data_IF_598799534861
#
_entry.id   IF_598799534861
#
_cell.length_a   1.000
_cell.length_b   1.000
_cell.length_c   1.000
_cell.angle_alpha   90.00
_cell.angle_beta   90.00
_cell.angle_gamma   90.00
#
_symmetry.space_group_name_H-M   'P 1'
#
loop_
_entity.id
_entity.type
_entity.pdbx_description
1 polymer ?
#
# COMPACT_ATOMS: atom_id res chain seq x y z
N UNK A 1 2.11 16.32 -9.20
CA UNK A 1 1.03 15.56 -9.51
C UNK A 1 0.56 14.79 -8.37
N UNK A 2 0.92 15.01 -7.36
CA UNK A 2 0.51 13.66 -6.48
C UNK A 2 1.03 12.68 -5.05
N UNK A 3 2.17 12.60 -6.33
CA UNK A 3 3.42 11.38 -5.97
C UNK A 3 4.25 11.83 -6.62
N UNK A 4 5.27 10.64 -5.35
CA UNK A 4 6.94 10.79 -6.72
C UNK A 4 7.04 9.44 -6.14
N UNK A 5 8.01 8.84 -7.42
CA UNK A 5 8.74 7.50 -7.40
C UNK A 5 9.89 7.47 -7.26
N UNK A 6 10.05 6.86 -6.66
CA UNK A 6 11.69 6.99 -6.01
C UNK A 6 12.02 5.46 -6.70
N UNK A 7 13.02 5.36 -7.25
CA UNK A 7 14.24 4.15 -7.72
C UNK A 7 14.84 3.81 -7.09
N UNK A 8 15.44 2.57 -7.12
CA UNK A 8 16.31 1.40 -6.98
C UNK A 8 16.29 1.76 -4.89
N UNK A 9 15.27 1.81 -4.22
CA UNK A 9 15.49 2.11 -3.23
C UNK A 9 15.99 1.36 -2.41
N UNK A 10 15.44 -0.26 -2.85
CA UNK A 10 15.72 -1.53 -2.20
C UNK A 10 16.57 -2.05 -2.84
N UNK A 11 17.86 -2.70 -2.30
CA UNK A 11 18.45 -3.47 -3.49
C UNK A 11 17.55 -4.80 -4.27
N UNK A 12 18.33 -5.55 -5.19
CA UNK A 12 17.70 -6.96 -5.09
C UNK A 12 17.33 -7.91 -4.68
N UNK A 13 18.98 -8.18 -3.68
CA UNK A 13 18.40 -9.02 -2.92
C UNK A 13 17.79 -8.74 -1.35
N UNK A 14 17.16 -7.09 -1.19
CA UNK A 14 16.26 -7.13 -0.34
C UNK A 14 14.75 -7.41 -0.60
N UNK A 15 14.92 -7.20 -2.19
CA UNK A 15 13.41 -7.19 -2.39
C UNK A 15 13.37 -8.97 -2.38
N UNK A 16 14.41 -9.73 -2.83
CA UNK A 16 14.09 -11.23 -2.71
C UNK A 16 13.95 -11.74 -1.30
N UNK A 17 14.63 -11.21 -0.35
CA UNK A 17 14.58 -11.84 1.16
C UNK A 17 13.00 -11.26 2.06
N UNK A 18 12.70 -9.96 1.03
CA UNK A 18 11.06 -9.58 1.62
C UNK A 18 9.94 -10.61 1.07
N UNK A 19 10.73 -11.22 -0.54
CA UNK A 19 9.29 -11.99 -1.37
C UNK A 19 9.49 -13.62 -0.14
N UNK A 20 10.47 -13.69 -0.09
CA UNK A 20 10.62 -15.16 0.66
C UNK A 20 9.68 -14.93 1.13
N UNK A 21 10.05 -14.29 2.63
CA UNK A 21 9.30 -14.08 3.37
C UNK A 21 7.39 -13.52 3.64
N UNK A 22 7.41 -13.34 3.07
CA UNK A 22 5.61 -12.77 2.34
C UNK A 22 5.12 -14.06 1.71
N UNK A 23 5.83 -14.68 0.44
CA UNK A 23 5.52 -15.73 0.61
C UNK A 23 5.36 -16.79 1.15
N UNK A 24 5.74 -17.48 2.48
CA UNK A 24 5.96 -18.55 3.34
C UNK A 24 4.94 -17.85 4.16
N UNK A 25 4.16 -16.33 4.34
CA UNK A 25 3.38 -15.91 5.48
C UNK A 25 2.23 -16.15 4.41
N UNK A 26 1.88 -16.10 3.55
CA UNK A 26 1.25 -16.11 2.51
C UNK A 26 0.90 -17.34 2.61
N UNK A 27 1.17 -18.74 2.25
CA UNK A 27 1.56 -19.74 2.42
C UNK A 27 0.88 -20.25 3.80
N UNK A 28 1.28 -19.73 4.64
CA UNK A 28 0.87 -20.15 6.54
C UNK A 28 -0.65 -19.68 5.90
N UNK A 29 -1.07 -18.02 5.68
CA UNK A 29 -2.07 -18.08 5.78
C UNK A 29 -3.33 -18.64 5.61
N UNK A 30 -3.53 -19.84 4.42
CA UNK A 30 -3.88 -20.97 4.32
C UNK A 30 -4.74 -22.02 5.12
N UNK A 31 -3.91 -22.01 6.27
CA UNK A 31 -3.75 -22.78 7.51
C UNK A 31 -5.51 -22.49 8.29
N UNK A 32 -6.10 -23.31 9.05
CA UNK A 32 -7.10 -22.76 9.91
C UNK A 32 -6.20 -22.67 11.20
N UNK A 33 -5.37 -23.23 11.53
CA UNK A 33 -4.30 -22.95 12.83
C UNK A 33 -3.75 -21.53 12.66
N UNK A 34 -3.27 -21.05 11.56
CA UNK A 34 -3.13 -19.71 11.22
C UNK A 34 -4.03 -18.56 11.72
N UNK A 35 -4.85 -18.80 11.43
CA UNK A 35 -6.15 -18.14 11.27
C UNK A 35 -6.67 -18.10 13.02
N UNK A 36 -6.25 -19.39 13.32
CA UNK A 36 -6.86 -19.36 15.18
C UNK A 36 -5.96 -18.94 15.81
N UNK A 37 -4.49 -18.47 15.77
CA UNK A 37 -3.50 -18.09 16.61
C UNK A 37 -3.53 -16.51 16.67
N UNK A 38 -4.61 -15.84 15.68
CA UNK A 38 -4.54 -14.58 15.66
C UNK A 38 -5.20 -13.99 16.66
N UNK A 39 -4.90 -13.18 17.05
CA UNK A 39 -5.69 -12.08 18.34
C UNK A 39 -6.69 -11.54 17.72
N UNK A 40 -8.35 -11.76 18.63
CA UNK A 40 -9.08 -11.63 17.86
C UNK A 40 -9.62 -9.68 18.06
N UNK A 41 -10.28 -9.43 16.96
CA UNK A 41 -10.84 -7.81 17.67
C UNK A 41 -9.16 -6.86 17.47
N UNK A 42 -8.14 -7.25 17.37
CA UNK A 42 -7.38 -6.18 17.32
C UNK A 42 -7.27 -5.20 16.11
N UNK A 43 -7.30 -3.63 15.93
CA UNK A 43 -6.94 -3.29 15.28
C UNK A 43 -5.82 -3.01 14.29
N UNK A 44 -5.04 -3.61 13.75
CA UNK A 44 -3.74 -3.86 12.57
C UNK A 44 -3.73 -5.43 12.91
N UNK A 45 -4.49 -6.25 12.86
CA UNK A 45 -4.67 -7.64 13.11
C UNK A 45 -4.20 -8.20 11.97
N UNK A 46 -3.15 -9.37 11.62
CA UNK A 46 -2.82 -10.15 10.46
C UNK A 46 -4.04 -10.50 10.23
N UNK A 47 -4.42 -10.12 8.56
CA UNK A 47 -5.80 -11.17 8.02
C UNK A 47 -5.53 -11.33 6.90
N UNK A 48 -6.01 -12.26 6.33
CA UNK A 48 -6.23 -12.38 5.06
C UNK A 48 -7.29 -12.21 4.46
N UNK A 49 -7.29 -10.75 3.53
CA UNK A 49 -8.97 -10.90 2.85
C UNK A 49 -8.85 -11.27 1.35
N UNK A 50 -9.98 -12.28 1.87
CA UNK A 50 -10.49 -13.04 0.42
C UNK A 50 -11.38 -12.51 -0.73
N UNK A 51 -11.95 -11.35 -0.45
CA UNK A 51 -12.60 -10.77 -1.25
C UNK A 51 -12.28 -10.67 -2.30
N UNK A 52 -10.91 -10.70 -2.87
CA UNK A 52 -11.03 -10.82 -4.29
C UNK A 52 -10.33 -12.63 -4.43
N UNK A 53 -10.36 -13.06 -5.15
CA UNK A 53 -10.13 -14.41 -5.76
C UNK A 53 -9.13 -14.55 -6.58
N UNK A 54 -7.88 -14.27 -6.40
CA UNK A 54 -6.90 -14.14 -6.98
C UNK A 54 -6.11 -13.05 -6.11
N UNK A 55 -6.46 -12.40 -5.28
CA UNK A 55 -5.90 -11.34 -4.45
C UNK A 55 -5.26 -12.40 -2.89
N UNK A 56 -4.45 -11.70 -2.51
CA UNK A 56 -3.68 -12.15 -1.00
C UNK A 56 -3.14 -10.47 -0.46
N UNK A 57 -4.02 -10.22 0.68
CA UNK A 57 -3.51 -9.39 1.59
C UNK A 57 -3.65 -9.46 2.96
N UNK A 58 -2.01 -9.40 2.99
CA UNK A 58 -1.83 -9.42 4.71
C UNK A 58 -1.64 -8.14 5.15
N UNK A 59 -2.07 -8.02 6.58
CA UNK A 59 -2.26 -6.48 7.34
C UNK A 59 -1.46 -6.87 8.41
N UNK A 60 -0.66 -5.69 8.99
CA UNK A 60 0.17 -5.71 10.08
C UNK A 60 1.41 -6.97 9.95
N UNK A 61 2.21 -6.15 9.06
CA UNK A 61 3.22 -7.07 8.66
C UNK A 61 4.49 -6.67 9.66
N UNK A 62 4.60 -5.90 10.14
CA UNK A 62 5.71 -6.22 10.81
C UNK A 62 5.57 -6.80 12.42
N UNK A 63 4.11 -7.38 12.55
CA UNK A 63 4.08 -8.24 13.51
C UNK A 63 4.31 -9.92 13.41
N UNK A 64 4.18 -10.19 11.75
CA UNK A 64 4.35 -11.00 11.17
C UNK A 64 5.86 -11.75 11.02
N UNK A 65 6.24 -10.72 10.84
CA UNK A 65 8.19 -10.80 10.73
C UNK A 65 8.81 -9.58 10.80
N UNK A 66 9.78 -9.20 11.84
CA UNK A 66 10.50 -8.57 11.39
C UNK A 66 11.52 -7.68 10.69
N UNK A 67 11.52 -8.63 9.43
CA UNK A 67 12.04 -7.80 8.28
C UNK A 67 11.32 -6.66 7.95
N UNK A 68 10.32 -6.30 8.28
CA UNK A 68 9.56 -5.37 7.53
C UNK A 68 9.38 -4.24 8.36
N UNK A 69 10.51 -3.95 9.33
CA UNK A 69 10.47 -2.60 10.26
C UNK A 69 10.81 -2.13 9.29
N UNK A 70 12.30 -2.89 8.57
CA UNK A 70 13.25 -1.89 8.16
C UNK A 70 12.70 -1.29 7.32
N UNK A 71 11.71 -1.16 6.28
CA UNK A 71 10.38 -0.10 5.00
C UNK A 71 9.38 0.68 5.89
N UNK A 72 9.71 0.86 7.71
CA UNK A 72 8.90 2.02 8.32
C UNK A 72 9.14 3.52 8.40
N UNK A 73 11.36 3.06 8.05
CA UNK A 73 11.58 4.36 9.10
C UNK A 73 13.07 4.42 7.52
N UNK A 74 12.70 3.80 6.43
CA UNK A 74 14.15 3.18 5.31
C UNK A 74 14.40 4.77 4.99
N UNK A 75 15.72 4.90 5.03
CA UNK A 75 16.66 6.37 5.15
C UNK A 75 16.44 6.86 3.68
N UNK A 76 16.45 5.92 2.66
CA UNK A 76 15.75 7.09 1.40
C UNK A 76 14.38 7.40 1.50
N UNK A 77 13.52 6.79 2.21
CA UNK A 77 11.99 7.60 2.04
C UNK A 77 11.81 8.85 2.96
N UNK A 78 12.21 8.26 4.38
CA UNK A 78 12.17 9.10 5.37
C UNK A 78 12.14 10.75 5.80
N UNK A 79 13.15 11.43 4.73
CA UNK A 79 13.34 12.28 4.17
C UNK A 79 11.97 12.96 3.69
N UNK A 80 11.27 12.71 2.97
CA UNK A 80 10.32 12.64 2.30
C UNK A 80 9.01 13.17 3.38
N UNK A 81 8.75 11.91 3.58
CA UNK A 81 7.75 11.56 4.96
C UNK A 81 7.75 12.69 5.86
N UNK A 82 9.11 12.86 6.37
CA UNK A 82 9.21 14.20 7.55
C UNK A 82 8.96 15.37 6.94
N UNK A 83 9.22 15.73 5.47
CA UNK A 83 8.58 17.09 4.86
C UNK A 83 7.13 17.19 4.86
N UNK A 84 7.09 16.56 4.24
CA UNK A 84 5.09 16.06 4.78
C UNK A 84 4.23 16.12 5.73
N UNK A 85 4.57 15.48 6.25
CA UNK A 85 3.82 14.95 7.45
C UNK A 85 4.68 15.60 8.59
N UNK A 86 5.43 15.65 8.94
CA UNK A 86 6.36 16.19 10.06
C UNK A 86 6.73 14.67 11.03
N UNK A 87 6.12 14.62 12.12
CA UNK A 87 6.01 13.61 13.47
C UNK A 87 5.15 12.78 12.66
N UNK A 88 5.56 11.42 12.60
CA UNK A 88 5.19 10.32 11.96
C UNK A 88 4.67 8.97 12.97
N UNK A 89 3.64 8.54 12.77
CA UNK A 89 2.98 7.95 13.23
C UNK A 89 2.70 6.82 12.24
N UNK A 90 2.94 5.13 12.27
CA UNK A 90 2.85 4.27 11.68
C UNK A 90 1.28 4.32 11.82
N UNK A 91 0.29 4.45 10.98
CA UNK A 91 -1.19 3.82 11.35
C UNK A 91 -1.65 2.03 11.25
N UNK A 92 -1.01 1.46 9.54
CA UNK A 92 -1.14 0.11 8.89
C UNK A 92 0.16 -0.40 8.13
N UNK A 93 0.05 -1.31 7.95
CA UNK A 93 1.07 -1.98 6.65
C UNK A 93 0.23 -3.34 6.25
N UNK A 94 0.15 -3.34 4.96
CA UNK A 94 -0.35 -4.71 4.20
C UNK A 94 0.40 -4.82 3.26
N UNK A 95 0.59 -5.84 3.07
CA UNK A 95 1.18 -6.32 1.51
C UNK A 95 -0.20 -6.58 0.42
N UNK A 96 0.25 -6.45 -0.97
CA UNK A 96 -0.97 -7.20 -1.64
C UNK A 96 -0.36 -8.18 -2.54
N UNK A 97 -0.45 -9.11 -2.91
CA UNK A 97 -0.05 -10.09 -4.09
C UNK A 97 -1.25 -10.48 -5.30
N UNK A 98 -0.93 -10.36 -6.38
CA UNK A 98 -2.18 -10.39 -7.42
C UNK A 98 -1.70 -11.67 -8.21
N UNK A 99 -2.24 -12.80 -8.46
CA UNK A 99 -2.11 -13.61 -9.41
C UNK A 99 -2.59 -12.72 -10.96
N UNK A 100 -2.32 -13.65 -12.15
CA UNK A 100 -2.62 -12.82 -13.56
C UNK A 100 -3.75 -13.17 -13.80
N UNK A 101 -4.66 -12.25 -14.05
CA UNK A 101 -6.08 -11.91 -14.72
C UNK A 101 -6.73 -11.40 -13.22
N UNK A 102 -5.77 -10.55 -11.95
CA UNK A 102 -6.75 -10.61 -11.34
C UNK A 102 -7.51 -8.96 -11.87
N UNK A 103 -8.82 -8.81 -11.53
CA UNK A 103 -9.11 -7.54 -12.17
C UNK A 103 -8.60 -6.84 -11.49
N UNK A 104 -8.62 -5.19 -12.26
CA UNK A 104 -7.88 -4.13 -11.86
C UNK A 104 -9.26 -3.08 -10.74
N UNK A 105 -8.52 -2.96 -10.09
CA UNK A 105 -9.23 -2.25 -8.59
C UNK A 105 -9.96 -0.66 -9.44
N UNK A 106 -11.14 -0.63 -8.47
CA UNK A 106 -11.45 0.77 -8.93
C UNK A 106 -10.86 2.01 -8.51
N UNK A 107 -10.94 3.04 -9.07
CA UNK A 107 -10.21 4.29 -8.92
C UNK A 107 -11.10 4.95 -6.92
N UNK A 108 -10.11 5.34 -6.49
CA UNK A 108 -10.17 5.45 -5.05
C UNK A 108 -9.32 6.86 -4.64
N UNK A 109 -9.84 7.07 -3.56
CA UNK A 109 -8.93 8.54 -2.74
C UNK A 109 -7.83 7.13 -1.85
N UNK A 110 -6.49 7.22 -2.05
CA UNK A 110 -5.83 6.90 -0.65
C UNK A 110 -6.18 7.30 0.56
N UNK A 111 -6.36 8.31 0.68
CA UNK A 111 -7.00 9.28 1.67
C UNK A 111 -7.70 9.67 2.60
N UNK A 112 -8.42 9.86 3.10
CA UNK A 112 -9.67 10.50 3.62
C UNK A 112 -9.87 11.81 3.24
N UNK A 113 -11.07 12.35 2.98
CA UNK A 113 -11.25 13.77 3.09
C UNK A 113 -10.63 14.77 4.48
N UNK A 114 -10.75 13.87 5.10
CA UNK A 114 -10.93 14.71 6.70
C UNK A 114 -8.93 15.21 6.83
N UNK A 115 -8.34 13.85 6.22
CA UNK A 115 -6.84 13.81 6.24
C UNK A 115 -6.44 14.78 5.27
N UNK A 116 -6.80 15.72 4.28
CA UNK A 116 -6.19 15.88 3.22
C UNK A 116 -6.91 17.35 2.99
N UNK A 117 -6.70 18.18 2.54
CA UNK A 117 -6.90 19.30 2.42
C UNK A 117 -6.28 20.56 0.93
N UNK A 118 -6.34 20.46 0.27
CA UNK A 118 -5.99 21.79 -0.80
C UNK A 118 -6.80 22.93 -0.67
N UNK A 119 -6.03 23.85 -0.32
CA UNK A 119 -6.49 25.64 0.00
C UNK A 119 -5.36 26.51 -0.67
N UNK A 120 -5.60 27.64 -1.65
CA UNK A 120 -5.05 28.10 -2.17
C UNK A 120 -3.53 27.93 -2.29
N UNK A 121 -3.24 27.24 -2.91
CA UNK A 121 -1.90 26.40 -3.28
C UNK A 121 -1.63 25.62 -2.55
N UNK A 122 -1.81 25.59 -1.09
CA UNK A 122 -1.02 24.65 -0.18
C UNK A 122 -1.53 23.29 0.30
N UNK A 123 -1.03 22.53 0.34
CA UNK A 123 -1.45 21.45 0.83
C UNK A 123 -1.27 20.97 2.04
N UNK A 124 -2.14 20.29 3.02
CA UNK A 124 -1.69 19.62 4.37
C UNK A 124 -2.66 18.62 4.01
N UNK A 125 -1.87 17.70 4.15
CA UNK A 125 -2.18 15.95 4.20
C UNK A 125 -1.53 15.34 6.12
N UNK A 126 -2.39 14.99 6.49
CA UNK A 126 -2.20 14.09 7.50
C UNK A 126 -2.03 12.86 7.68
N UNK A 127 -2.09 12.42 6.67
CA UNK A 127 -1.27 10.51 5.92
C UNK A 127 -0.93 10.52 4.58
N UNK A 128 -0.09 9.65 4.22
CA UNK A 128 0.71 9.64 3.56
C UNK A 128 0.62 7.90 3.36
N UNK A 129 0.61 7.15 2.02
CA UNK A 129 0.76 6.02 1.57
C UNK A 129 1.97 6.01 0.75
N UNK A 130 3.11 4.67 1.44
CA UNK A 130 4.23 4.64 0.66
C UNK A 130 3.76 3.38 0.47
N UNK A 131 4.18 2.89 -0.90
CA UNK A 131 4.41 1.55 -1.80
C UNK A 131 5.58 1.24 -2.12
N UNK A 132 6.04 -0.03 -1.75
CA UNK A 132 7.55 -0.85 -2.12
C UNK A 132 6.98 -1.63 -3.03
N UNK A 133 7.03 -1.87 -4.65
CA UNK A 133 7.46 -2.33 -5.19
C UNK A 133 8.56 -3.61 -5.59
N UNK A 134 7.88 -4.81 -4.50
CA UNK A 134 9.25 -5.85 -4.62
C UNK A 134 9.39 -6.73 -5.73
N UNK A 135 8.38 -6.59 -6.66
CA UNK A 135 8.24 -7.31 -7.75
C UNK A 135 8.84 -6.21 -9.05
N UNK A 136 9.26 -6.49 -10.58
CA UNK A 136 9.14 -5.76 -11.60
C UNK A 136 7.64 -5.55 -11.86
N UNK A 137 6.96 -4.34 -11.90
CA UNK A 137 5.62 -3.94 -12.25
C UNK A 137 5.39 -2.80 -13.83
N UNK A 138 4.76 -3.30 -14.49
CA UNK A 138 4.24 -3.03 -15.71
C UNK A 138 2.68 -2.71 -15.86
N UNK A 139 2.33 -2.03 -17.17
CA UNK A 139 1.03 -1.70 -17.28
C UNK A 139 0.04 -2.90 -17.46
N UNK A 140 0.43 -4.57 -17.80
CA UNK A 140 0.08 -5.55 -18.08
C UNK A 140 0.36 -6.05 -16.55
N UNK A 141 0.88 -6.20 -15.63
CA UNK A 141 0.75 -6.58 -14.25
C UNK A 141 0.41 -6.18 -13.12
N UNK A 142 -0.54 -5.36 -13.55
CA UNK A 142 -1.86 -4.83 -12.39
C UNK A 142 -0.70 -3.65 -11.58
N UNK A 143 -0.14 -3.00 -12.13
CA UNK A 143 0.78 -1.83 -11.24
C UNK A 143 -0.11 -0.70 -10.75
N UNK A 144 -0.14 0.08 -10.06
CA UNK A 144 -0.62 1.29 -9.49
C UNK A 144 -0.84 2.08 -10.48
N UNK A 145 -2.06 2.80 -10.50
CA UNK A 145 -2.45 4.22 -11.47
C UNK A 145 -3.01 5.09 -10.69
N UNK A 146 -2.02 6.25 -11.44
CA UNK A 146 -2.62 7.28 -10.28
C UNK A 146 -2.89 8.44 -11.38
N UNK A 147 -3.88 9.14 -11.08
CA UNK A 147 -4.38 10.44 -11.72
C UNK A 147 -4.26 11.44 -11.19
N UNK A 148 -2.77 11.80 -12.26
CA UNK A 148 -2.04 13.51 -12.22
C UNK A 148 -2.96 14.71 -11.91
N UNK A 149 -2.84 15.11 -10.30
CA UNK A 149 -3.56 16.16 -10.73
C UNK A 149 -4.74 15.96 -9.24
N UNK A 150 -4.93 14.97 -9.17
CA UNK A 150 -6.38 14.56 -8.46
C UNK A 150 -6.49 14.70 -6.82
N UNK A 151 -4.66 15.04 -6.55
CA UNK A 151 -4.75 15.49 -5.36
C UNK A 151 -5.10 16.65 -4.48
N UNK A 152 -5.41 17.64 -5.79
CA UNK A 152 -5.75 18.62 -5.61
C UNK A 152 -7.56 19.39 -5.70
N UNK A 153 -8.02 18.30 -5.57
CA UNK A 153 -9.40 17.91 -5.64
C UNK A 153 -10.01 17.69 -4.39
N UNK A 154 -11.10 18.79 -3.84
CA UNK A 154 -11.23 18.69 -2.13
C UNK A 154 -12.78 17.95 -2.50
N UNK A 155 -13.39 17.77 -3.71
CA UNK A 155 -14.30 17.13 -3.90
C UNK A 155 -14.69 15.99 -4.28
N UNK A 156 -15.72 14.90 -3.44
CA UNK A 156 -15.64 13.40 -4.31
C UNK A 156 -16.33 13.38 -5.38
N UNK A 157 -15.01 12.53 -6.04
CA UNK A 157 -15.52 12.50 -7.25
C UNK A 157 -16.36 11.64 -7.59
N UNK A 158 -17.04 11.70 -8.71
CA UNK A 158 -17.93 10.36 -8.96
C UNK A 158 -17.09 9.17 -9.72
N UNK A 159 -15.56 8.39 -8.98
CA UNK A 159 -15.28 7.41 -9.79
C UNK A 159 -15.33 6.96 -10.84
N UNK A 160 -16.54 6.29 -11.23
CA UNK A 160 -17.21 5.26 -11.54
C UNK A 160 -16.62 6.42 -13.64
N UNK A 161 -17.01 7.57 -13.57
CA UNK A 161 -16.54 8.02 -14.82
C UNK A 161 -15.24 7.99 -14.94
N UNK A 162 -14.50 7.52 -14.43
CA UNK A 162 -13.40 7.00 -14.90
C UNK A 162 -12.92 5.22 -15.81
N UNK A 163 -13.53 4.66 -15.15
CA UNK A 163 -13.63 3.36 -15.43
C UNK A 163 -13.81 3.24 -17.00
N UNK A 164 -12.41 2.07 -17.67
CA UNK A 164 -12.16 2.20 -19.31
C UNK A 164 -11.12 3.32 -19.51
N UNK A 165 -10.68 4.43 -18.79
CA UNK A 165 -9.89 5.17 -19.39
C UNK A 165 -8.68 4.66 -19.28
N UNK A 166 -8.30 4.46 -20.99
CA UNK A 166 -6.59 3.90 -20.64
C UNK A 166 -5.63 4.78 -21.21
N UNK A 167 -4.60 5.02 -19.85
CA UNK A 167 -3.73 5.84 -19.65
C UNK A 167 -2.62 5.32 -20.28
#
# INVERSE_FOLDING_TARGET
QGFILLRDVLSPDECTALLDVLYHLELQSYSDEWQAALPAGQTGRPTRETNAPHQVRLNGLPRLDPIFDKLIDHPRILPYLNAFVGDLQLINTWSISKDQGTPQGGWHRGVPTSDYVYHQGEIRSRMFNTVYFLTDNGSEDGCIMALPGSHKSNLDLNWSQYEGLDM
#
